data_IF_168871954248
#
_entry.id   IF_168871954248
#
_cell.length_a   1.000
_cell.length_b   1.000
_cell.length_c   1.000
_cell.angle_alpha   90.00
_cell.angle_beta   90.00
_cell.angle_gamma   90.00
#
_symmetry.space_group_name_H-M   'P 1'
#
loop_
_entity.id
_entity.type
_entity.pdbx_description
1 polymer ?
#
# COMPACT_ATOMS: atom_id res chain seq x y z
N UNK A 1 31.69 19.77 31.51
CA UNK A 1 31.52 20.17 30.20
C UNK A 1 31.95 19.22 29.33
N UNK A 2 32.77 18.01 30.26
CA UNK A 2 33.33 16.88 28.95
C UNK A 2 32.26 15.83 29.51
N UNK A 3 31.27 15.44 30.53
CA UNK A 3 30.53 14.59 30.76
C UNK A 3 29.61 14.67 30.00
N UNK A 4 28.84 16.11 29.83
CA UNK A 4 27.65 16.32 28.59
C UNK A 4 28.37 15.95 27.33
N UNK A 5 29.50 16.00 26.92
CA UNK A 5 29.91 15.70 25.46
C UNK A 5 29.98 14.50 25.42
N UNK A 6 30.61 13.39 26.63
CA UNK A 6 30.37 12.07 26.58
C UNK A 6 28.96 11.64 26.21
N UNK A 7 28.05 12.21 27.35
CA UNK A 7 26.80 11.88 27.42
C UNK A 7 25.93 11.72 25.76
N UNK A 8 26.15 12.98 24.99
CA UNK A 8 25.92 13.32 23.62
C UNK A 8 26.57 12.05 22.75
N UNK A 9 27.62 12.42 22.58
CA UNK A 9 28.17 10.72 21.97
C UNK A 9 27.31 9.39 21.92
N UNK A 10 26.88 9.25 23.06
CA UNK A 10 26.59 7.48 23.73
C UNK A 10 25.01 7.67 22.80
N UNK A 11 24.67 8.99 22.83
CA UNK A 11 23.17 8.82 22.64
C UNK A 11 23.29 8.96 21.03
N UNK A 12 24.37 9.62 20.37
CA UNK A 12 23.96 9.52 18.89
C UNK A 12 24.61 7.78 18.63
N UNK A 13 25.40 7.28 19.51
CA UNK A 13 25.85 5.89 19.40
C UNK A 13 24.72 4.80 18.90
N UNK A 14 23.85 5.19 20.48
CA UNK A 14 22.71 4.56 20.44
C UNK A 14 21.63 4.70 19.28
N UNK A 15 21.32 5.90 18.51
CA UNK A 15 20.49 6.17 17.71
C UNK A 15 21.29 5.88 16.72
N UNK A 16 22.19 5.84 16.19
CA UNK A 16 22.50 5.68 14.70
C UNK A 16 22.47 4.12 14.96
N UNK A 17 22.51 2.91 15.78
CA UNK A 17 22.46 2.07 16.33
C UNK A 17 20.70 1.87 15.72
N UNK A 18 20.02 2.06 16.47
CA UNK A 18 18.14 1.98 16.38
C UNK A 18 17.98 2.27 14.44
N UNK A 19 18.71 3.06 13.86
CA UNK A 19 18.51 3.55 13.03
C UNK A 19 18.78 2.26 12.19
N UNK A 20 19.96 1.48 12.14
CA UNK A 20 20.47 0.86 11.30
C UNK A 20 19.78 -0.52 11.08
N UNK A 21 19.10 -0.69 12.64
CA UNK A 21 18.20 -1.89 12.83
C UNK A 21 16.80 -1.52 12.01
N UNK A 22 16.14 -0.73 11.91
CA UNK A 22 15.22 -0.19 10.87
C UNK A 22 15.32 -0.50 10.05
N UNK A 23 16.35 0.13 9.69
CA UNK A 23 16.43 0.04 7.70
C UNK A 23 16.58 -1.30 7.77
N UNK A 24 17.15 -2.32 8.30
CA UNK A 24 17.47 -3.93 8.03
C UNK A 24 16.20 -3.98 8.03
N UNK A 25 15.33 -3.74 9.68
CA UNK A 25 13.79 -4.62 8.89
C UNK A 25 13.03 -4.07 7.91
N UNK A 26 13.02 -3.04 7.45
CA UNK A 26 12.41 -2.36 5.97
C UNK A 26 12.73 -2.91 5.15
N UNK A 27 14.15 -3.09 4.74
CA UNK A 27 14.64 -3.70 3.49
C UNK A 27 13.81 -5.11 3.54
N UNK A 28 14.31 -6.22 4.73
CA UNK A 28 13.82 -7.56 5.44
C UNK A 28 12.09 -7.56 4.50
N UNK A 29 11.55 -6.65 4.88
CA UNK A 29 9.78 -6.41 4.90
C UNK A 29 9.49 -6.29 3.02
N UNK A 30 10.28 -5.19 2.69
CA UNK A 30 10.29 -5.02 1.26
C UNK A 30 10.68 -6.60 0.45
N UNK A 31 11.96 -6.81 0.89
CA UNK A 31 12.34 -8.34 -0.26
C UNK A 31 11.11 -9.13 0.19
N UNK A 32 10.40 -9.30 0.74
CA UNK A 32 9.02 -10.53 1.44
C UNK A 32 8.08 -9.75 0.48
N UNK A 33 7.96 -8.72 0.20
CA UNK A 33 6.68 -8.13 -0.31
C UNK A 33 6.92 -7.84 -1.94
N UNK A 34 8.10 -8.05 -2.45
CA UNK A 34 8.73 -7.88 -3.77
C UNK A 34 8.47 -9.85 -4.02
N UNK A 35 8.86 -10.93 -3.31
CA UNK A 35 8.66 -12.21 -3.51
C UNK A 35 7.39 -12.35 -3.35
N UNK A 36 6.38 -12.15 -2.12
CA UNK A 36 5.10 -12.68 -2.97
C UNK A 36 4.31 -11.72 -3.49
N UNK A 37 5.30 -10.85 -4.32
CA UNK A 37 4.54 -10.16 -5.86
C UNK A 37 4.60 -10.78 -7.10
N UNK A 38 5.92 -11.14 -6.72
CA UNK A 38 6.76 -11.98 -7.82
C UNK A 38 5.61 -13.51 -8.02
N UNK A 39 5.42 -14.35 -6.57
CA UNK A 39 4.70 -14.98 -6.74
C UNK A 39 2.85 -15.00 -7.27
N UNK A 40 2.81 -13.89 -7.01
CA UNK A 40 1.15 -13.53 -7.28
C UNK A 40 0.75 -13.01 -9.23
N UNK A 41 2.12 -13.99 -9.80
CA UNK A 41 2.09 -13.28 -11.35
C UNK A 41 1.54 -14.57 -11.92
N UNK A 42 0.23 -15.13 -11.90
CA UNK A 42 -0.23 -16.17 -12.54
C UNK A 42 -1.52 -15.58 -13.04
N UNK A 43 -1.64 -15.37 -14.42
CA UNK A 43 -2.92 -14.66 -15.23
C UNK A 43 -4.30 -15.40 -14.46
N UNK A 44 -4.98 -14.53 -14.05
CA UNK A 44 -6.26 -15.16 -13.88
C UNK A 44 -6.72 -15.39 -15.19
N UNK A 45 -7.02 -16.65 -15.44
CA UNK A 45 -8.20 -16.79 -16.66
C UNK A 45 -9.37 -17.31 -15.53
N UNK A 46 -10.00 -16.30 -16.08
CA UNK A 46 -11.46 -16.19 -15.37
C UNK A 46 -12.22 -17.10 -16.19
N UNK A 47 -13.00 -18.47 -16.06
CA UNK A 47 -13.82 -18.98 -16.72
C UNK A 47 -14.81 -18.73 -17.10
N UNK A 48 -14.98 -18.37 -18.46
CA UNK A 48 -16.18 -17.58 -18.96
C UNK A 48 -17.11 -18.83 -18.78
N UNK A 49 -17.99 -18.75 -17.83
CA UNK A 49 -19.21 -19.20 -17.95
C UNK A 49 -20.45 -18.72 -18.76
N UNK A 50 -20.92 -20.06 -19.78
CA UNK A 50 -22.07 -19.77 -20.94
C UNK A 50 -23.29 -19.18 -20.02
N UNK A 51 -23.59 -17.80 -20.30
CA UNK A 51 -24.79 -17.12 -19.91
C UNK A 51 -24.58 -15.80 -19.66
N UNK A 52 -23.69 -15.10 -19.43
CA UNK A 52 -23.67 -13.74 -19.21
C UNK A 52 -23.36 -12.66 -20.12
N UNK A 53 -24.17 -11.59 -20.60
CA UNK A 53 -24.23 -10.84 -21.70
C UNK A 53 -22.81 -10.26 -21.85
N UNK A 54 -22.24 -10.44 -23.18
CA UNK A 54 -21.25 -9.61 -23.24
C UNK A 54 -21.66 -8.11 -23.29
N UNK A 55 -21.43 -7.52 -22.23
CA UNK A 55 -21.38 -5.94 -22.67
C UNK A 55 -20.14 -5.45 -23.54
N UNK A 56 -21.00 -4.87 -24.69
CA UNK A 56 -20.08 -4.87 -25.93
C UNK A 56 -18.52 -3.77 -25.27
N UNK A 57 -17.39 -3.79 -26.04
CA UNK A 57 -16.28 -3.30 -25.71
C UNK A 57 -16.49 -1.50 -25.84
N UNK A 58 -16.92 -0.90 -24.87
CA UNK A 58 -16.92 0.60 -24.82
C UNK A 58 -15.77 1.22 -25.14
N UNK A 59 -15.95 2.00 -26.45
CA UNK A 59 -14.91 2.66 -27.43
C UNK A 59 -14.40 3.34 -26.06
N UNK A 60 -12.92 3.07 -26.62
CA UNK A 60 -11.85 3.35 -25.53
C UNK A 60 -11.76 5.18 -26.25
N UNK A 61 -12.50 5.74 -25.04
CA UNK A 61 -12.50 7.15 -25.05
C UNK A 61 -11.21 7.81 -24.15
N UNK A 62 -10.17 8.22 -25.34
CA UNK A 62 -8.63 8.86 -24.87
C UNK A 62 -8.96 9.43 -24.13
N UNK A 63 -9.50 9.67 -23.30
CA UNK A 63 -9.38 10.23 -21.60
C UNK A 63 -8.55 9.51 -20.97
N UNK A 64 -7.84 10.09 -19.97
CA UNK A 64 -7.18 9.37 -18.78
C UNK A 64 -7.88 8.02 -18.09
N UNK A 65 -7.60 7.06 -18.22
CA UNK A 65 -8.46 5.87 -17.85
C UNK A 65 -9.16 5.79 -16.27
N UNK A 66 -10.53 6.41 -16.35
CA UNK A 66 -10.87 6.49 -14.82
C UNK A 66 -10.83 5.14 -14.86
N UNK A 67 -10.19 4.45 -13.50
CA UNK A 67 -10.02 3.85 -12.83
C UNK A 67 -11.35 2.94 -12.33
N UNK A 68 -11.26 1.75 -12.20
CA UNK A 68 -12.65 1.26 -11.29
C UNK A 68 -12.93 1.98 -10.70
N UNK A 69 -15.10 2.26 -10.41
CA UNK A 69 -15.51 2.52 -10.07
C UNK A 69 -15.79 2.17 -8.38
N UNK A 70 -14.56 2.48 -7.57
CA UNK A 70 -14.52 2.04 -5.98
C UNK A 70 -15.68 3.44 -5.50
N UNK A 71 -16.57 2.30 -4.78
CA UNK A 71 -17.55 3.79 -3.70
C UNK A 71 -16.80 3.95 -2.81
N UNK A 72 -16.85 5.22 -1.96
CA UNK A 72 -16.22 5.94 -0.72
C UNK A 72 -16.23 4.96 0.13
N UNK A 73 -15.43 4.67 0.63
CA UNK A 73 -15.30 3.72 2.28
C UNK A 73 -16.68 4.51 2.92
N UNK A 74 -17.14 3.41 4.08
CA UNK A 74 -17.82 3.81 4.78
C UNK A 74 -17.65 4.40 6.48
N UNK A 75 -17.95 5.65 6.84
CA UNK A 75 -17.04 5.90 8.01
C UNK A 75 -17.20 5.34 9.34
N UNK A 76 -15.64 5.22 9.90
CA UNK A 76 -15.51 4.19 10.58
C UNK A 76 -16.11 4.53 12.18
N UNK A 77 -16.50 3.73 12.82
CA UNK A 77 -16.98 3.70 14.64
C UNK A 77 -15.64 4.30 15.63
N UNK A 78 -14.57 3.79 15.40
CA UNK A 78 -13.23 3.50 16.01
C UNK A 78 -13.70 1.72 17.20
N UNK A 79 -14.15 0.95 16.49
CA UNK A 79 -14.43 -0.22 17.08
C UNK A 79 -13.38 -1.10 16.57
N UNK A 80 -12.48 -1.59 17.58
CA UNK A 80 -11.23 -2.59 17.23
C UNK A 80 -11.89 -3.94 16.38
N UNK A 81 -11.11 -5.01 16.08
CA UNK A 81 -11.63 -6.50 15.27
C UNK A 81 -12.04 -6.45 13.82
N UNK A 82 -12.85 -7.11 13.73
CA UNK A 82 -13.47 -7.62 12.05
C UNK A 82 -13.44 -5.79 11.57
N UNK A 83 -14.13 -5.20 12.37
CA UNK A 83 -15.16 -3.86 11.29
C UNK A 83 -13.25 -3.04 10.75
N UNK A 84 -12.56 -2.89 11.96
CA UNK A 84 -11.99 -2.11 11.54
C UNK A 84 -10.27 -2.71 10.81
N UNK A 85 -10.67 -3.95 10.64
CA UNK A 85 -9.84 -4.63 9.04
C UNK A 85 -10.49 -4.49 7.76
N UNK A 86 -12.12 -4.39 8.19
CA UNK A 86 -12.97 -4.49 6.83
C UNK A 86 -12.82 -2.78 6.32
N UNK A 87 -12.76 -1.31 7.48
CA UNK A 87 -12.46 -0.23 6.86
C UNK A 87 -11.17 0.34 6.22
N UNK A 88 -10.22 -0.72 6.84
CA UNK A 88 -8.91 -0.50 6.77
C UNK A 88 -8.87 -1.25 4.91
N UNK A 89 -9.70 -2.22 4.56
CA UNK A 89 -9.45 -2.85 3.48
C UNK A 89 -10.15 -1.95 2.18
N UNK A 90 -11.52 -1.44 2.71
CA UNK A 90 -12.09 -0.49 2.36
C UNK A 90 -11.24 0.56 1.70
N UNK A 91 -10.65 1.35 2.69
CA UNK A 91 -9.99 2.60 2.37
C UNK A 91 -8.60 2.07 1.14
N UNK A 92 -7.89 0.92 1.77
CA UNK A 92 -6.62 0.44 0.71
C UNK A 92 -7.14 0.49 -0.77
N UNK A 93 -8.16 -0.04 -1.40
CA UNK A 93 -9.10 -0.34 -2.36
C UNK A 93 -9.28 1.00 -2.97
N UNK A 94 -9.56 2.36 -2.35
CA UNK A 94 -10.17 3.65 -2.71
C UNK A 94 -8.55 3.89 -3.20
N UNK A 95 -7.68 4.11 -1.71
CA UNK A 95 -6.35 4.57 -2.86
C UNK A 95 -6.12 4.22 -3.94
N UNK A 96 -5.97 3.16 -3.73
CA UNK A 96 -5.26 2.27 -4.97
C UNK A 96 -5.96 2.74 -5.93
N UNK A 97 -7.34 2.42 -5.93
CA UNK A 97 -8.34 2.89 -7.35
C UNK A 97 -8.60 4.06 -7.65
N UNK A 98 -7.76 5.07 -7.10
CA UNK A 98 -7.76 7.04 -7.13
C UNK A 98 -6.17 7.20 -6.79
N UNK A 99 -5.28 7.00 -7.74
CA UNK A 99 -3.86 7.27 -7.98
C UNK A 99 -3.95 8.71 -7.88
N UNK A 100 -4.59 9.50 -9.12
CA UNK A 100 -4.50 11.16 -8.84
C UNK A 100 -5.30 11.32 -7.44
N UNK A 101 -6.08 11.16 -6.78
CA UNK A 101 -6.38 12.14 -5.67
C UNK A 101 -5.45 11.79 -4.19
N UNK A 102 -4.05 10.67 -4.59
CA UNK A 102 -3.45 10.32 -3.47
C UNK A 102 -1.84 10.32 -4.30
N UNK A 103 -1.89 11.11 -4.98
CA UNK A 103 -0.20 11.10 -5.61
C UNK A 103 0.93 10.49 -4.61
N UNK A 104 1.64 9.55 -4.89
CA UNK A 104 3.04 9.03 -4.17
C UNK A 104 4.44 10.12 -4.69
N UNK A 105 4.99 10.14 -3.47
CA UNK A 105 5.70 11.40 -4.20
C UNK A 105 7.32 10.21 -4.55
N UNK A 106 6.90 9.33 -5.47
CA UNK A 106 8.10 8.69 -5.94
C UNK A 106 9.02 9.22 -6.92
N UNK A 107 8.81 10.68 -6.84
CA UNK A 107 9.86 11.86 -7.97
C UNK A 107 10.98 11.92 -7.04
N UNK A 108 12.03 11.23 -6.46
CA UNK A 108 13.42 11.57 -6.64
C UNK A 108 14.06 10.39 -6.39
#
# INVERSE_FOLDING_TARGET
MDEDATKLRARIEELAASIQEEQNLRQRAEAKLAAARAGMVAPAVVPILPGQPQNAPQAQDKGPAKGPKVGLPDKYDGTKGPKAEVYVTQIGLYVLSNPRMFPDDRSR
#
